data_IF_209561474346
#
_entry.id   IF_209561474346
#
_cell.length_a   1.000
_cell.length_b   1.000
_cell.length_c   1.000
_cell.angle_alpha   90.00
_cell.angle_beta   90.00
_cell.angle_gamma   90.00
#
_symmetry.space_group_name_H-M   'P 1'
#
loop_
_entity.id
_entity.type
_entity.pdbx_description
1 polymer ?
#
# COMPACT_ATOMS: atom_id res chain seq x y z
N UNK A 1 14.73 -16.30 -15.23
CA UNK A 1 13.21 -15.72 -15.17
C UNK A 1 13.04 -14.87 -13.84
N UNK A 2 12.65 -13.59 -13.79
CA UNK A 2 12.69 -12.74 -12.17
C UNK A 2 10.96 -12.06 -12.69
N UNK A 3 9.98 -12.41 -12.37
CA UNK A 3 8.61 -12.17 -12.39
C UNK A 3 8.81 -10.61 -11.54
N UNK A 4 8.66 -9.75 -12.58
CA UNK A 4 8.42 -8.06 -12.06
C UNK A 4 7.50 -8.12 -11.68
N UNK A 5 6.83 -8.44 -10.60
CA UNK A 5 5.63 -8.11 -9.49
C UNK A 5 5.68 -6.39 -10.00
N UNK A 6 5.09 -6.09 -10.75
CA UNK A 6 5.04 -4.39 -10.46
C UNK A 6 4.02 -3.98 -9.82
N UNK A 7 4.80 -3.20 -8.73
CA UNK A 7 4.25 -2.39 -8.05
C UNK A 7 3.83 -0.92 -8.97
N UNK A 8 2.28 -0.95 -9.15
CA UNK A 8 1.52 0.19 -9.73
C UNK A 8 1.54 1.18 -8.92
N UNK A 9 1.42 1.09 -7.48
CA UNK A 9 1.27 2.14 -6.10
C UNK A 9 2.43 2.04 -5.28
N UNK A 10 2.46 3.13 -5.05
CA UNK A 10 3.33 3.76 -3.72
C UNK A 10 2.37 4.17 -2.42
N UNK A 11 2.24 2.83 -1.50
CA UNK A 11 1.53 2.86 -0.66
C UNK A 11 2.47 4.13 0.69
N UNK A 12 2.04 4.96 1.15
CA UNK A 12 2.68 5.54 2.36
C UNK A 12 1.68 5.87 3.71
N UNK A 13 2.10 5.40 4.63
CA UNK A 13 1.17 5.52 5.95
C UNK A 13 1.77 6.70 6.48
N UNK A 14 0.78 7.58 6.78
CA UNK A 14 0.90 8.42 7.94
C UNK A 14 1.21 8.70 9.17
N UNK A 15 0.71 7.45 9.72
CA UNK A 15 0.37 7.22 11.19
C UNK A 15 1.64 6.64 11.12
N UNK A 16 2.33 5.80 10.83
CA UNK A 16 3.90 5.03 11.03
C UNK A 16 4.95 5.72 9.89
N UNK A 17 4.46 6.21 9.03
CA UNK A 17 5.18 6.92 8.12
C UNK A 17 6.16 5.66 7.15
N UNK A 18 5.61 4.63 7.22
CA UNK A 18 5.88 3.41 6.53
C UNK A 18 5.90 3.43 4.65
N UNK A 19 6.82 3.10 3.84
CA UNK A 19 6.56 3.59 2.50
C UNK A 19 6.54 2.23 1.64
N UNK A 20 5.80 1.53 1.32
CA UNK A 20 5.66 0.22 0.35
C UNK A 20 4.96 0.80 -0.72
N UNK A 21 5.71 -0.92 -1.64
CA UNK A 21 5.50 -0.20 -3.19
C UNK A 21 4.33 -1.55 -3.59
N UNK A 22 2.95 -1.55 -4.17
CA UNK A 22 2.38 -2.42 -4.10
C UNK A 22 1.23 -2.29 -5.20
N UNK A 23 0.52 -3.31 -5.32
CA UNK A 23 -0.37 -3.32 -6.44
C UNK A 23 -2.03 -2.83 -6.59
N UNK A 24 -2.83 -2.66 -7.04
CA UNK A 24 -4.07 -2.71 -6.80
C UNK A 24 -4.81 -3.70 -6.13
N UNK A 25 -4.36 -5.33 -5.98
CA UNK A 25 -5.09 -6.09 -5.20
C UNK A 25 -4.67 -5.93 -3.49
N UNK A 26 -2.88 -5.67 -3.69
CA UNK A 26 -2.30 -5.43 -2.63
C UNK A 26 -2.79 -3.90 -1.80
N UNK A 27 -3.17 -3.32 -2.66
CA UNK A 27 -3.78 -2.07 -1.92
C UNK A 27 -5.22 -2.10 -1.60
N UNK A 28 -5.68 -2.53 -2.23
CA UNK A 28 -7.19 -2.95 -1.86
C UNK A 28 -7.34 -3.83 -0.50
N UNK A 29 -6.53 -4.59 -0.24
CA UNK A 29 -6.56 -5.68 0.84
C UNK A 29 -5.92 -4.89 1.85
N UNK A 30 -5.31 -3.60 1.36
CA UNK A 30 -4.56 -3.10 3.30
C UNK A 30 -5.51 -1.83 3.05
N UNK A 31 -6.45 -1.76 2.09
CA UNK A 31 -7.20 -1.12 2.86
C UNK A 31 -8.99 -1.42 3.48
N UNK A 32 -9.08 -2.64 3.00
CA UNK A 32 -10.05 -3.40 3.83
C UNK A 32 -9.57 -3.97 4.95
N UNK A 33 -8.30 -4.09 5.48
CA UNK A 33 -7.61 -5.02 6.38
C UNK A 33 -6.80 -3.75 7.32
N UNK A 34 -6.92 -2.48 6.65
CA UNK A 34 -5.74 -1.52 7.23
C UNK A 34 -4.32 -2.03 7.39
N UNK A 35 -4.19 -0.50 7.91
CA UNK A 35 -2.24 -1.22 7.65
C UNK A 35 -1.88 -2.56 8.46
N UNK A 36 -1.03 -3.22 8.23
CA UNK A 36 -0.50 -4.24 8.75
C UNK A 36 0.37 -3.84 9.82
N UNK A 37 1.06 -2.68 9.92
CA UNK A 37 2.25 -2.38 10.91
C UNK A 37 1.67 -2.06 12.25
N UNK A 38 0.74 -0.90 11.87
CA UNK A 38 0.02 0.48 13.10
C UNK A 38 -1.47 -0.09 13.19
N UNK A 39 -1.89 -1.03 12.01
CA UNK A 39 -3.88 -1.03 12.12
C UNK A 39 -4.38 -0.11 11.96
N UNK A 40 -3.64 0.87 11.78
CA UNK A 40 -4.51 2.63 11.02
C UNK A 40 -5.37 2.09 10.02
N UNK A 41 -6.35 2.70 9.90
CA UNK A 41 -7.13 3.32 8.86
C UNK A 41 -6.43 3.66 7.37
N UNK A 42 -6.24 2.23 6.73
CA UNK A 42 -5.71 2.89 5.13
C UNK A 42 -7.06 3.23 4.11
N UNK A 43 -6.29 4.35 3.60
CA UNK A 43 -7.79 5.00 2.47
C UNK A 43 -6.84 4.85 1.21
N UNK A 44 -7.49 5.13 0.17
CA UNK A 44 -7.26 5.56 -1.22
C UNK A 44 -6.22 6.71 -1.32
N UNK A 45 -6.02 7.33 -0.33
CA UNK A 45 -5.22 8.96 0.19
C UNK A 45 -4.05 8.37 0.44
N UNK A 46 -3.86 7.66 0.96
CA UNK A 46 -2.22 6.82 1.25
C UNK A 46 -1.45 6.41 -0.26
N UNK A 47 -2.33 6.46 -0.81
CA UNK A 47 -1.47 5.83 -2.08
C UNK A 47 -1.17 6.87 -3.31
N UNK A 48 -0.09 6.50 -3.56
CA UNK A 48 0.56 7.28 -5.19
C UNK A 48 0.31 6.87 -6.43
N UNK A 49 0.46 7.22 -7.57
CA UNK A 49 0.41 6.79 -8.90
C UNK A 49 1.54 7.62 -9.43
N UNK A 50 2.98 7.37 -9.29
CA UNK A 50 4.04 8.15 -9.56
C UNK A 50 4.30 7.33 -11.45
#
# INVERSE_FOLDING_TARGET
MVENGAAEYRFVCDECGESLEVNDAMRDTLIEKGCVICSATVTTAEFSTE
#
